data_IF_193783496214
#
_entry.id   IF_193783496214
#
_cell.length_a   1.000
_cell.length_b   1.000
_cell.length_c   1.000
_cell.angle_alpha   90.00
_cell.angle_beta   90.00
_cell.angle_gamma   90.00
#
_symmetry.space_group_name_H-M   'P 1'
#
loop_
_entity.id
_entity.type
_entity.pdbx_description
1 polymer ?
#
# COMPACT_ATOMS: atom_id res chain seq x y z
N UNK A 1 -10.16 -12.04 -12.70
CA UNK A 1 -10.01 -12.14 -11.37
C UNK A 1 -10.20 -10.93 -10.26
N UNK A 2 -9.79 -10.36 -9.00
CA UNK A 2 -10.12 -9.56 -8.55
C UNK A 2 -9.12 -9.00 -7.53
N UNK A 3 -8.41 -8.13 -7.19
CA UNK A 3 -8.16 -7.44 -6.19
C UNK A 3 -9.45 -7.14 -4.88
N UNK A 4 -9.13 -7.77 -3.93
CA UNK A 4 -10.26 -7.43 -2.67
C UNK A 4 -9.88 -6.31 -1.82
N UNK A 5 -8.70 -5.79 -1.30
CA UNK A 5 -7.99 -5.06 -0.38
C UNK A 5 -6.58 -5.16 -0.11
N UNK A 6 -6.18 -4.45 0.30
CA UNK A 6 -4.65 -4.58 1.24
C UNK A 6 -4.46 -4.26 2.46
N UNK A 7 -3.34 -5.11 2.69
CA UNK A 7 -2.63 -4.39 4.42
C UNK A 7 -1.92 -3.98 4.12
N UNK A 8 -1.41 -2.91 4.93
CA UNK A 8 -0.51 -2.11 4.61
C UNK A 8 0.07 -1.87 6.49
N UNK A 9 1.15 -2.59 6.81
CA UNK A 9 1.57 -2.33 8.35
C UNK A 9 0.77 -3.62 9.09
N UNK A 10 -0.23 -2.93 10.07
CA UNK A 10 -1.57 -3.79 10.39
C UNK A 10 -2.97 -3.59 10.01
N UNK A 11 -2.77 -2.33 8.98
CA UNK A 11 -4.47 -1.81 8.85
C UNK A 11 -5.01 -2.41 7.51
N UNK A 12 -5.56 -2.55 7.02
CA UNK A 12 -6.47 -3.21 6.09
C UNK A 12 -7.55 -1.73 4.84
N UNK A 13 -7.02 -1.86 3.83
CA UNK A 13 -7.04 -0.53 3.34
C UNK A 13 -8.23 -1.51 2.06
N UNK A 14 -9.75 -0.52 2.02
CA UNK A 14 -9.91 -0.54 0.10
C UNK A 14 -9.05 0.07 -0.41
N UNK A 15 -8.68 -0.53 -1.80
CA UNK A 15 -7.82 0.42 -2.94
C UNK A 15 -8.97 0.78 -3.88
N UNK A 16 -9.12 1.93 -4.28
CA UNK A 16 -10.07 2.59 -4.94
C UNK A 16 -8.93 3.46 -6.11
N UNK A 17 -9.21 3.75 -7.32
CA UNK A 17 -9.12 3.68 -8.81
C UNK A 17 -8.91 5.21 -8.34
N UNK A 18 -7.58 6.10 -8.44
CA UNK A 18 -7.70 7.86 -8.43
C UNK A 18 -7.61 8.11 -6.71
N UNK A 19 -7.97 7.08 -6.02
CA UNK A 19 -8.34 7.80 -4.83
C UNK A 19 -6.53 7.20 -3.94
N UNK A 20 -5.36 7.62 -4.43
CA UNK A 20 -3.95 6.77 -3.69
C UNK A 20 -3.96 6.69 -2.59
N UNK A 21 -3.77 5.68 -1.98
CA UNK A 21 -3.11 5.15 -0.65
C UNK A 21 -1.73 5.48 -0.74
N UNK A 22 -1.31 6.72 0.76
CA UNK A 22 0.27 7.17 1.43
C UNK A 22 0.64 5.42 1.80
N UNK A 23 2.02 4.89 1.07
CA UNK A 23 2.71 4.19 1.40
C UNK A 23 4.16 4.87 1.47
N UNK A 24 4.80 3.93 2.28
CA UNK A 24 6.56 4.11 2.53
C UNK A 24 7.66 3.19 1.73
N UNK A 25 8.76 3.86 0.88
CA UNK A 25 9.66 2.76 1.00
C UNK A 25 10.04 2.02 2.36
N UNK A 26 10.29 0.77 1.72
CA UNK A 26 10.46 -0.45 3.03
C UNK A 26 8.94 -1.40 3.55
N UNK A 27 7.63 -0.51 3.03
CA UNK A 27 6.63 -1.26 3.35
C UNK A 27 6.83 -2.62 2.99
N UNK A 28 5.62 -3.48 3.19
CA UNK A 28 5.50 -4.53 2.72
C UNK A 28 4.11 -4.53 2.43
N UNK A 29 3.34 -4.65 1.25
CA UNK A 29 1.92 -4.77 1.16
C UNK A 29 1.45 -5.62 0.80
N UNK A 30 0.83 -6.60 1.41
CA UNK A 30 -0.18 -7.61 1.63
C UNK A 30 -1.38 -7.46 0.54
N UNK A 31 -1.20 -8.24 -0.42
CA UNK A 31 -2.55 -8.11 -1.46
C UNK A 31 -3.10 -9.23 -1.31
N UNK A 32 -4.61 -8.78 -0.61
CA UNK A 32 -5.69 -9.92 -1.19
C UNK A 32 -6.31 -10.00 -2.16
N UNK A 33 -6.30 -11.03 -2.76
CA UNK A 33 -7.09 -11.50 -3.82
C UNK A 33 -7.82 -12.43 -4.41
N UNK A 34 -9.34 -12.93 -5.09
CA UNK A 34 -9.68 -13.79 -5.40
C UNK A 34 -10.15 -13.97 -6.99
N UNK A 35 -10.27 -14.73 -7.36
CA UNK A 35 -10.95 -15.67 -8.32
C UNK A 35 -11.32 -17.15 -8.69
N UNK A 36 -11.93 -17.29 -9.83
CA UNK A 36 -12.70 -18.63 -9.76
C UNK A 36 -11.92 -19.61 -10.87
N UNK A 37 -11.71 -21.31 -10.27
CA UNK A 37 -11.11 -21.39 -11.55
C UNK A 37 -11.53 -22.66 -11.98
N UNK A 38 -11.17 -23.58 -12.93
CA UNK A 38 -11.78 -24.95 -13.32
C UNK A 38 -10.56 -25.52 -13.98
N UNK A 39 -9.51 -26.35 -13.63
CA UNK A 39 -8.82 -27.19 -14.18
C UNK A 39 -8.55 -29.03 -14.30
N UNK A 40 -8.53 -29.35 -15.47
CA UNK A 40 -8.63 -30.32 -15.58
C UNK A 40 -7.78 -31.83 -15.01
N UNK A 41 -6.77 -30.78 -14.65
CA UNK A 41 -5.63 -31.62 -13.57
C UNK A 41 -5.07 -30.33 -12.28
N UNK A 42 -4.54 -31.29 -11.27
CA UNK A 42 -3.59 -30.62 -10.86
C UNK A 42 -2.65 -29.75 -11.35
N UNK A 43 -2.43 -27.98 -11.32
CA UNK A 43 -1.47 -27.22 -12.34
C UNK A 43 -0.88 -26.56 -11.26
N UNK A 44 0.39 -26.00 -11.14
CA UNK A 44 1.45 -24.86 -10.97
C UNK A 44 1.18 -23.62 -11.48
N UNK A 45 0.88 -22.70 -11.20
CA UNK A 45 0.68 -21.46 -11.96
C UNK A 45 1.06 -20.17 -11.23
N UNK A 46 1.66 -19.90 -12.33
CA UNK A 46 2.67 -18.55 -11.69
C UNK A 46 1.57 -17.25 -11.58
N UNK A 47 1.93 -16.61 -10.30
CA UNK A 47 1.16 -14.81 -9.49
C UNK A 47 2.04 -14.02 -10.27
N UNK A 48 1.95 -13.39 -10.31
CA UNK A 48 2.77 -11.77 -10.09
C UNK A 48 1.78 -10.86 -9.73
N UNK A 49 2.59 -9.91 -8.47
CA UNK A 49 1.86 -8.95 -8.89
C UNK A 49 2.93 -7.68 -8.14
N UNK A 50 2.32 -6.40 -8.71
CA UNK A 50 3.52 -5.17 -9.33
C UNK A 50 2.72 -3.81 -8.56
N UNK A 51 3.72 -2.82 -8.05
CA UNK A 51 3.40 -1.58 -8.47
C UNK A 51 4.06 -1.25 -10.32
N UNK A 52 3.04 -0.24 -10.66
CA UNK A 52 3.77 0.29 -12.16
C UNK A 52 2.88 1.45 -12.74
N UNK A 53 3.60 1.69 -13.52
CA UNK A 53 3.59 3.39 -13.92
C UNK A 53 2.81 2.67 -15.34
N UNK A 54 1.67 3.69 -16.05
CA UNK A 54 1.19 3.94 -17.68
C UNK A 54 2.21 4.84 -18.15
N UNK A 55 3.11 4.50 -19.17
CA UNK A 55 3.01 5.54 -19.94
C UNK A 55 3.61 5.62 -21.06
N UNK A 56 2.79 6.50 -22.58
CA UNK A 56 2.71 6.28 -23.75
C UNK A 56 2.22 4.87 -24.33
N UNK A 57 1.42 4.22 -23.57
CA UNK A 57 0.81 2.58 -24.21
C UNK A 57 1.61 1.64 -23.72
N UNK A 58 2.44 1.81 -22.79
CA UNK A 58 2.92 0.72 -22.25
C UNK A 58 2.74 0.68 -20.68
N UNK A 59 3.24 -0.52 -19.99
CA UNK A 59 2.86 -0.99 -18.41
C UNK A 59 4.51 -1.14 -17.90
N UNK A 60 4.54 -0.40 -17.18
CA UNK A 60 6.34 0.24 -16.57
C UNK A 60 6.25 -0.62 -15.23
N UNK A 61 6.17 -2.15 -14.86
CA UNK A 61 6.14 -2.99 -13.66
C UNK A 61 7.53 -2.44 -12.71
N UNK A 62 7.16 -1.87 -11.95
CA UNK A 62 8.54 -1.44 -11.09
C UNK A 62 8.86 -2.49 -10.41
N UNK A 63 10.37 -3.13 -10.82
CA UNK A 63 10.84 -4.57 -10.46
C UNK A 63 11.33 -4.25 -8.87
N UNK A 64 11.46 -3.18 -8.55
CA UNK A 64 11.91 -2.88 -7.00
C UNK A 64 10.69 -3.30 -6.23
N UNK A 65 9.22 -2.98 -6.60
CA UNK A 65 8.05 -3.23 -5.97
C UNK A 65 7.22 -4.23 -6.72
N UNK A 66 8.08 -6.04 -6.96
CA UNK A 66 7.23 -6.46 -7.57
C UNK A 66 7.66 -8.32 -6.98
N UNK A 67 6.92 -9.38 -6.67
CA UNK A 67 6.25 -10.17 -6.25
C UNK A 67 6.32 -11.53 -7.49
N UNK A 68 6.98 -12.20 -7.40
CA UNK A 68 6.79 -13.29 -8.21
C UNK A 68 6.71 -14.63 -7.50
N UNK A 69 5.48 -15.38 -7.54
CA UNK A 69 5.05 -16.74 -7.20
C UNK A 69 4.30 -17.62 -7.64
N UNK A 70 4.42 -18.75 -7.46
CA UNK A 70 3.64 -19.90 -7.53
C UNK A 70 2.71 -20.47 -7.21
N UNK A 71 1.65 -20.71 -7.09
CA UNK A 71 0.36 -21.73 -6.36
C UNK A 71 -0.13 -22.38 -6.95
N UNK A 72 -0.09 -23.77 -6.14
CA UNK A 72 -0.69 -24.48 -7.05
C UNK A 72 -2.72 -24.66 -6.96
N UNK A 73 -2.95 -25.05 -8.16
CA UNK A 73 -4.71 -25.16 -8.21
C UNK A 73 -5.06 -26.62 -8.06
N UNK A 74 -5.82 -26.81 -7.73
CA UNK A 74 -5.72 -28.47 -7.75
C UNK A 74 -6.91 -28.79 -8.46
N UNK A 75 -7.31 -29.92 -9.05
CA UNK A 75 -7.97 -30.29 -10.31
C UNK A 75 -9.05 -30.26 -9.91
N UNK A 76 -10.20 -29.39 -10.78
CA UNK A 76 -11.74 -29.33 -10.60
C UNK A 76 -12.22 -29.67 -12.05
N UNK A 77 -12.83 -30.63 -12.54
CA UNK A 77 -12.95 -31.35 -13.56
C UNK A 77 -14.62 -30.78 -14.16
N UNK A 78 -15.57 -30.53 -12.82
CA UNK A 78 -16.71 -29.87 -13.55
C UNK A 78 -17.52 -28.78 -12.81
N UNK A 79 -17.01 -28.11 -11.69
CA UNK A 79 -17.31 -27.01 -11.26
C UNK A 79 -15.87 -26.08 -11.13
N UNK A 80 -16.43 -25.08 -10.99
CA UNK A 80 -15.64 -23.74 -10.99
C UNK A 80 -15.59 -23.49 -9.26
N UNK A 81 -14.17 -23.38 -8.65
CA UNK A 81 -13.57 -23.27 -7.49
C UNK A 81 -13.65 -21.30 -7.35
N UNK A 82 -13.84 -21.14 -6.05
CA UNK A 82 -13.30 -19.97 -5.95
C UNK A 82 -11.77 -20.12 -5.23
N UNK A 83 -10.79 -19.34 -5.44
CA UNK A 83 -9.45 -19.26 -4.86
C UNK A 83 -9.25 -18.00 -4.16
N UNK A 84 -8.71 -17.59 -3.16
CA UNK A 84 -8.87 -16.58 -2.07
C UNK A 84 -7.36 -16.78 -1.92
N UNK A 85 -6.33 -15.88 -2.23
CA UNK A 85 -5.13 -16.05 -1.87
C UNK A 85 -4.89 -14.59 -1.59
N UNK A 86 -3.31 -14.53 -0.99
CA UNK A 86 -2.30 -12.97 -0.45
C UNK A 86 -1.18 -13.25 -1.50
N UNK A 87 -0.60 -12.37 -1.40
CA UNK A 87 0.42 -12.22 -2.12
C UNK A 87 1.01 -11.12 -1.35
N UNK A 88 2.68 -10.75 -1.25
CA UNK A 88 3.56 -9.68 -0.40
C UNK A 88 4.25 -9.34 -1.40
N UNK A 89 3.81 -7.67 -1.03
CA UNK A 89 4.94 -7.13 -1.99
C UNK A 89 5.86 -5.84 -1.24
N UNK A 90 7.22 -6.37 -1.23
CA UNK A 90 7.94 -5.12 -0.16
C UNK A 90 8.06 -4.19 -1.69
N UNK A 91 8.13 -2.79 -0.44
CA UNK A 91 8.27 -1.97 -1.74
C UNK A 91 10.09 -1.02 -1.70
N UNK A 92 10.79 -1.81 -2.26
CA UNK A 92 12.27 -1.43 -2.25
C UNK A 92 11.80 0.22 -2.51
N UNK A 93 13.76 0.69 -2.64
CA UNK A 93 14.42 1.74 -3.01
C UNK A 93 13.51 2.46 -4.61
N UNK A 94 12.38 2.90 -4.03
CA UNK A 94 12.17 3.40 -5.96
C UNK A 94 11.54 5.24 -6.24
N UNK A 95 11.19 5.33 -7.47
CA UNK A 95 10.64 7.10 -7.30
C UNK A 95 9.49 7.33 -6.43
N UNK A 96 9.37 8.69 -5.83
CA UNK A 96 8.48 9.02 -4.41
C UNK A 96 7.48 9.12 -5.99
N UNK A 97 6.29 8.66 -6.27
CA UNK A 97 4.78 8.95 -7.54
C UNK A 97 4.13 8.25 -6.42
N UNK A 98 2.92 8.39 -7.76
CA UNK A 98 1.93 7.76 -7.39
C UNK A 98 1.48 6.64 -8.58
N UNK A 99 1.39 5.72 -8.40
CA UNK A 99 1.57 4.10 -9.00
C UNK A 99 -0.01 3.63 -8.97
N UNK A 100 -0.14 2.65 -10.22
CA UNK A 100 -0.92 1.75 -10.21
C UNK A 100 -1.01 -0.12 -9.29
N UNK A 101 -1.59 -0.19 -9.17
CA UNK A 101 -1.31 -2.11 -8.66
C UNK A 101 -2.05 -2.76 -9.69
N UNK A 102 -1.06 -4.04 -10.54
CA UNK A 102 -1.15 -4.68 -10.98
C UNK A 102 -1.33 -6.08 -10.18
N UNK A 103 -1.70 -7.06 -10.47
CA UNK A 103 -2.17 -8.42 -10.32
C UNK A 103 -2.00 -9.38 -11.71
N UNK A 104 -1.51 -10.21 -11.90
CA UNK A 104 -1.56 -11.19 -13.25
C UNK A 104 -0.79 -12.39 -12.95
N UNK A 105 -1.54 -13.58 -13.92
CA UNK A 105 -1.79 -14.86 -13.96
C UNK A 105 -1.36 -15.01 -15.49
N UNK A 106 0.07 -14.28 -15.65
CA UNK A 106 0.80 -14.65 -16.64
C UNK A 106 0.56 -16.35 -18.10
N UNK A 107 0.19 -17.24 -16.90
CA UNK A 107 -0.14 -18.36 -17.93
C UNK A 107 -1.70 -18.72 -18.61
N UNK A 108 -2.18 -17.86 -18.50
CA UNK A 108 -3.20 -17.24 -18.29
C UNK A 108 -3.64 -16.06 -19.41
N UNK A 109 -3.17 -15.53 -18.96
CA UNK A 109 -3.50 -13.55 -20.01
C UNK A 109 -4.33 -12.90 -19.23
N UNK A 110 -4.79 -13.06 -17.88
CA UNK A 110 -5.47 -12.68 -17.31
C UNK A 110 -4.70 -11.84 -16.28
N UNK A 111 -5.27 -10.70 -16.02
CA UNK A 111 -4.81 -9.66 -14.92
C UNK A 111 -5.91 -8.44 -14.07
N UNK A 112 -5.44 -8.17 -13.27
CA UNK A 112 -6.57 -7.12 -12.43
C UNK A 112 -5.55 -5.74 -12.31
N UNK A 113 -6.38 -5.09 -12.24
CA UNK A 113 -5.42 -3.24 -12.28
C UNK A 113 -6.52 -2.57 -11.71
N UNK A 114 -5.57 -1.61 -10.52
CA UNK A 114 -6.45 -0.56 -10.18
C UNK A 114 -5.11 0.68 -10.32
N UNK A 115 -5.85 1.44 -10.95
CA UNK A 115 -4.83 2.80 -11.79
C UNK A 115 -4.82 3.75 -10.70
N UNK A 116 -3.77 4.52 -10.40
CA UNK A 116 -2.84 5.53 -9.48
C UNK A 116 -3.82 5.57 -7.93
N UNK A 117 -3.87 4.15 -7.24
CA UNK A 117 -4.12 3.72 -6.08
C UNK A 117 -3.28 3.71 -5.24
N UNK A 118 -1.70 3.46 -5.42
CA UNK A 118 -0.82 3.87 -4.21
C UNK A 118 0.14 5.55 -4.71
N UNK A 119 0.34 5.78 -3.36
CA UNK A 119 1.34 7.01 -2.93
C UNK A 119 2.43 6.70 -2.80
N UNK A 120 4.03 6.51 -3.24
CA UNK A 120 5.21 6.16 -2.46
C UNK A 120 5.41 7.26 -2.50
N UNK A 121 5.37 7.22 -0.97
CA UNK A 121 6.07 8.13 -0.44
C UNK A 121 7.79 8.38 0.34
N UNK A 122 8.44 9.42 0.93
CA UNK A 122 9.55 9.11 0.88
C UNK A 122 9.47 8.55 2.93
N UNK A 123 10.22 8.48 3.53
CA UNK A 123 10.68 8.66 4.93
C UNK A 123 10.42 9.93 5.44
N UNK A 124 9.43 10.38 6.18
CA UNK A 124 9.78 11.86 6.71
C UNK A 124 10.75 11.68 7.29
N UNK A 125 11.56 13.35 6.67
CA UNK A 125 12.66 13.86 7.10
C UNK A 125 12.49 13.72 8.85
N UNK A 126 13.84 13.66 9.33
CA UNK A 126 13.41 13.66 10.94
C UNK A 126 13.26 15.30 11.06
N UNK A 127 13.97 15.63 10.22
CA UNK A 127 13.40 17.59 10.11
C UNK A 127 12.31 17.67 10.04
N UNK A 128 11.54 17.15 9.69
CA UNK A 128 9.94 17.37 9.27
C UNK A 128 9.17 17.09 10.90
N UNK A 129 10.11 15.94 11.50
CA UNK A 129 9.41 15.97 13.16
C UNK A 129 9.96 16.52 13.66
N UNK A 130 11.41 17.41 13.73
CA UNK A 130 11.76 18.38 14.30
C UNK A 130 10.63 19.97 14.28
N UNK A 131 10.68 20.08 13.08
CA UNK A 131 9.97 21.20 12.72
C UNK A 131 8.54 21.50 13.71
N UNK A 132 7.85 20.34 13.80
CA UNK A 132 6.83 20.59 14.82
C UNK A 132 6.60 20.29 16.12
N UNK A 133 7.98 19.99 16.86
CA UNK A 133 8.23 20.31 18.10
C UNK A 133 8.81 21.46 18.55
N UNK A 134 9.24 22.01 17.20
CA UNK A 134 10.14 23.40 17.84
C UNK A 134 9.13 24.71 17.71
N UNK A 135 7.71 24.68 17.05
CA UNK A 135 6.35 25.02 16.86
C UNK A 135 5.84 24.62 18.60
N UNK A 136 5.84 23.59 18.66
CA UNK A 136 5.35 23.22 20.18
C UNK A 136 6.19 24.27 21.07
N UNK A 137 7.34 24.62 21.25
CA UNK A 137 8.38 24.86 21.81
C UNK A 137 8.09 26.73 22.21
N UNK A 138 7.79 26.94 20.96
CA UNK A 138 7.72 28.29 20.95
C UNK A 138 6.51 28.96 21.13
N UNK A 139 5.17 27.95 20.91
CA UNK A 139 4.25 28.41 21.62
C UNK A 139 3.97 28.33 23.20
N UNK A 140 4.38 27.30 24.16
CA UNK A 140 4.66 27.24 25.08
C UNK A 140 5.41 28.13 25.66
N UNK A 141 6.31 28.97 25.22
CA UNK A 141 7.54 30.41 25.45
C UNK A 141 6.01 31.18 25.57
N UNK A 142 5.33 31.59 24.47
CA UNK A 142 4.88 32.87 24.46
C UNK A 142 3.91 32.51 25.29
N UNK A 143 2.84 31.55 26.28
CA UNK A 143 1.74 31.95 26.98
C UNK A 143 2.44 31.71 28.15
N UNK A 144 3.94 31.87 28.14
CA UNK A 144 4.09 31.99 29.92
C UNK A 144 4.84 33.13 29.57
N UNK A 145 4.60 33.80 28.53
CA UNK A 145 4.76 35.34 28.67
C UNK A 145 3.99 36.37 29.07
N UNK A 146 2.59 35.33 28.54
CA UNK A 146 0.93 36.29 28.62
C UNK A 146 0.32 35.63 29.67
N UNK A 147 0.90 34.71 30.77
CA UNK A 147 0.00 35.04 32.11
C UNK A 147 0.56 35.77 32.81
N UNK A 148 -0.49 36.61 33.48
CA UNK A 148 0.02 37.84 34.97
C UNK A 148 0.10 36.87 35.71
N UNK A 149 0.92 36.88 36.69
CA UNK A 149 1.63 36.55 38.17
C UNK A 149 0.02 36.64 38.83
N UNK A 150 -0.86 36.05 39.44
CA UNK A 150 -1.60 36.11 40.28
C UNK A 150 -1.60 36.89 41.21
N UNK A 151 -2.16 37.95 41.79
CA UNK A 151 -1.51 38.57 43.17
C UNK A 151 -2.26 37.93 44.37
N UNK A 152 -1.40 37.78 45.10
CA UNK A 152 -1.86 37.34 46.50
C UNK A 152 -2.84 38.07 47.14
N UNK A 153 -3.88 37.88 47.39
CA UNK A 153 -5.16 38.72 48.14
C UNK A 153 -4.98 38.08 49.74
N UNK A 154 -4.01 39.05 50.27
CA UNK A 154 -4.76 39.43 51.38
C UNK A 154 -5.98 38.83 52.33
N UNK A 155 -6.01 38.10 52.89
CA UNK A 155 -7.03 37.86 53.83
C UNK A 155 -5.83 38.04 55.42
N UNK A 156 -7.15 38.97 55.83
CA UNK A 156 -7.25 39.88 57.35
C UNK A 156 -7.11 38.59 58.39
#
# INVERSE_FOLDING_TARGET
MQIAQILVGNVIYPLTEGQPLPIMVGDTLRVFFTFNYRLPKTTDVRIWASLYKYSLGIIDRQGQAQTKEVITLEKTLSEWKPYEGEIDIVIGDMPLAIYGLILELPDYDEEERIDESLEVTGVPSIWESLGSLLILFLMISLVKKLTPKPKKELVE
#
